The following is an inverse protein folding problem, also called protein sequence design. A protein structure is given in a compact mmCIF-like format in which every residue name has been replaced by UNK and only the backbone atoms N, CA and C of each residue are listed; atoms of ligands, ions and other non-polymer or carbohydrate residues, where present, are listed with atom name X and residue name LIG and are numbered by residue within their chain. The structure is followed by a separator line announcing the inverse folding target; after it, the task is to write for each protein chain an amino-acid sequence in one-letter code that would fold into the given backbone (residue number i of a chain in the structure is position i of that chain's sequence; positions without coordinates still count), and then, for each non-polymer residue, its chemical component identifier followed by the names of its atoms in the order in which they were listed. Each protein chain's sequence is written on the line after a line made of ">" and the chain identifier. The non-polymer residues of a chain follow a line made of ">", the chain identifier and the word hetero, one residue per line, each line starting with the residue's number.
data_IF_531195868057
#
_entry.id   IF_531195868057
#
_cell.length_a   1.000
_cell.length_b   1.000
_cell.length_c   1.000
_cell.angle_alpha   90.00
_cell.angle_beta   90.00
_cell.angle_gamma   90.00
#
_symmetry.space_group_name_H-M   'P 1'
#
loop_
_entity.id
_entity.type
_entity.pdbx_description
1 polymer ?
#
# COMPACT_ATOMS: atom_id res chain seq x y z
N UNK A 1 10.18 14.24 1.78
CA UNK A 1 9.64 13.85 0.62
C UNK A 1 10.38 12.23 0.12
N UNK A 2 11.37 11.89 0.79
CA UNK A 2 12.00 10.61 -0.37
C UNK A 2 11.16 9.80 0.44
N UNK A 3 10.58 9.60 1.52
CA UNK A 3 9.76 8.21 2.20
C UNK A 3 8.85 7.84 1.28
N UNK A 4 7.68 8.71 1.17
CA UNK A 4 6.92 8.72 0.49
C UNK A 4 7.10 8.46 -0.55
N UNK A 5 7.64 8.94 -1.51
CA UNK A 5 8.40 8.75 -2.84
C UNK A 5 8.79 7.00 -2.84
N UNK A 6 9.34 6.97 -2.07
CA UNK A 6 10.20 5.31 -1.98
C UNK A 6 8.69 4.56 -1.75
N UNK A 7 7.58 4.73 -0.95
CA UNK A 7 6.52 4.04 -0.51
C UNK A 7 5.81 3.67 -1.95
N UNK A 8 5.40 5.15 -2.67
CA UNK A 8 4.64 5.36 -3.86
C UNK A 8 5.16 4.22 -4.77
N UNK A 9 6.63 4.23 -5.13
CA UNK A 9 7.28 3.19 -6.06
C UNK A 9 6.91 2.05 -5.70
N UNK A 10 7.28 1.63 -4.05
CA UNK A 10 6.60 0.20 -3.83
C UNK A 10 5.36 -0.26 -4.21
N UNK A 11 4.88 0.57 -4.43
CA UNK A 11 3.47 0.48 -4.50
C UNK A 11 2.58 -0.08 -5.83
N UNK A 12 3.08 0.93 -6.80
CA UNK A 12 3.01 1.45 -8.16
C UNK A 12 3.82 0.09 -9.26
N UNK A 13 5.18 -0.30 -8.40
CA UNK A 13 5.56 -1.13 -8.55
C UNK A 13 5.80 -2.71 -7.94
N UNK A 14 4.79 -2.97 -7.17
CA UNK A 14 4.63 -4.00 -6.04
C UNK A 14 5.22 -5.28 -6.98
N UNK A 15 6.00 -6.51 -6.21
CA UNK A 15 6.35 -7.19 -6.30
C UNK A 15 5.34 -8.24 -6.35
N UNK A 16 5.12 -9.66 -6.46
CA UNK A 16 3.95 -10.31 -6.78
C UNK A 16 4.59 -11.56 -5.23
N UNK A 17 5.87 -11.17 -4.52
CA UNK A 17 5.86 -11.89 -3.20
C UNK A 17 5.87 -11.06 -2.24
N UNK A 18 4.67 -11.85 -1.25
CA UNK A 18 4.58 -10.54 -0.52
C UNK A 18 5.82 -10.30 0.70
N UNK A 19 6.66 -11.33 0.98
CA UNK A 19 8.06 -11.25 1.77
C UNK A 19 8.83 -10.18 0.83
N UNK A 20 9.02 -10.19 -0.32
CA UNK A 20 9.93 -9.35 -0.92
C UNK A 20 9.37 -7.69 -0.61
N UNK A 21 8.20 -7.38 -0.96
CA UNK A 21 7.54 -5.96 -0.04
C UNK A 21 7.48 -5.62 1.01
N UNK A 22 6.99 -6.83 1.87
CA UNK A 22 7.95 -6.55 3.52
C UNK A 22 9.04 -6.45 3.81
N UNK A 23 9.97 -6.73 3.01
CA UNK A 23 11.35 -6.36 3.11
C UNK A 23 11.84 -4.91 2.42
N UNK A 24 11.69 -4.64 1.45
CA UNK A 24 11.28 -3.26 1.00
C UNK A 24 10.81 -2.18 1.95
N UNK A 25 9.65 -2.60 2.64
CA UNK A 25 8.96 -2.14 3.44
C UNK A 25 9.51 -1.64 4.72
N UNK A 26 10.31 -2.48 5.00
CA UNK A 26 11.08 -2.40 6.70
C UNK A 26 12.19 -1.80 6.18
N UNK A 27 13.14 -1.82 4.82
CA UNK A 27 13.76 -0.60 4.97
C UNK A 27 13.63 0.61 4.93
N UNK A 28 12.65 0.87 4.52
CA UNK A 28 11.54 2.39 4.90
C UNK A 28 11.29 2.80 6.09
N UNK A 29 11.37 1.87 6.97
CA UNK A 29 10.76 1.93 7.84
C UNK A 29 12.09 2.13 9.02
N UNK A 30 13.37 1.70 8.76
CA UNK A 30 15.01 2.25 9.21
C UNK A 30 15.51 3.12 8.58
N UNK A 31 15.23 3.71 7.65
CA UNK A 31 15.65 5.01 7.12
C UNK A 31 15.58 6.23 7.89
N UNK A 32 17.34 6.16 8.12
CA UNK A 32 17.47 7.50 8.58
C UNK A 32 16.86 8.60 8.10
N UNK A 33 15.71 9.28 7.86
CA UNK A 33 15.30 10.79 7.41
C UNK A 33 15.02 11.49 8.29
N UNK A 34 14.70 13.04 7.83
CA UNK A 34 14.99 14.18 8.70
C UNK A 34 13.61 14.17 9.14
N UNK A 35 12.48 13.74 8.72
CA UNK A 35 11.13 13.23 8.88
C UNK A 35 10.93 11.69 9.44
N UNK A 36 10.59 11.44 10.56
CA UNK A 36 10.75 9.81 11.04
C UNK A 36 10.01 9.61 10.31
N UNK A 37 9.46 8.30 9.25
CA UNK A 37 8.67 7.24 8.56
C UNK A 37 8.34 5.92 9.58
N UNK A 38 7.07 5.96 10.02
CA UNK A 38 6.78 5.55 11.08
C UNK A 38 5.56 4.27 10.04
N UNK A 39 5.58 3.39 11.06
CA UNK A 39 4.86 1.88 10.43
C UNK A 39 3.29 2.41 10.37
N UNK A 40 3.21 3.55 11.02
CA UNK A 40 1.47 4.23 10.75
C UNK A 40 1.21 4.87 9.56
N UNK A 41 2.52 5.57 9.30
CA UNK A 41 2.43 6.30 7.78
C UNK A 41 2.51 5.80 6.51
N UNK A 42 3.34 4.17 7.15
CA UNK A 42 3.03 3.41 6.11
C UNK A 42 1.69 3.02 5.44
N UNK A 43 1.00 2.10 6.96
CA UNK A 43 -0.07 1.92 7.18
C UNK A 43 -1.47 2.77 6.11
N UNK A 44 -0.95 3.77 6.49
CA UNK A 44 -2.47 5.19 5.76
C UNK A 44 -1.73 5.26 4.47
N UNK A 45 -0.45 5.58 3.82
CA UNK A 45 -0.12 5.37 2.61
C UNK A 45 -0.77 4.73 1.73
N UNK A 46 -0.69 2.88 2.16
CA UNK A 46 -1.23 1.72 1.57
C UNK A 46 -2.68 1.76 1.42
N UNK A 47 -3.62 2.58 2.51
CA UNK A 47 -4.84 2.91 2.96
C UNK A 47 -5.46 3.79 1.43
N UNK A 48 -4.49 4.94 1.71
CA UNK A 48 -5.03 6.07 0.84
C UNK A 48 -4.43 5.85 -1.02
N UNK A 49 -3.60 5.11 -0.89
CA UNK A 49 -3.22 4.60 -2.26
C UNK A 49 -4.70 3.66 -2.91
N UNK A 50 -4.85 2.58 -2.15
CA UNK A 50 -5.92 1.11 -2.16
C UNK A 50 -7.44 2.11 -2.90
N UNK A 51 -7.53 3.76 -1.89
CA UNK A 51 -8.83 4.31 -2.19
C UNK A 51 -8.29 4.90 -3.46
N UNK A 52 -7.35 5.27 -3.34
CA UNK A 52 -7.38 6.48 -5.10
C UNK A 52 -7.29 5.35 -6.43
N UNK A 53 -6.77 4.06 -5.82
CA UNK A 53 -7.41 3.23 -7.35
C UNK A 53 -8.59 2.89 -7.56
N UNK A 54 -9.16 2.84 -6.41
CA UNK A 54 -10.70 2.78 -6.52
C UNK A 54 -11.36 3.28 -7.07
N UNK A 55 -11.25 5.15 -6.58
CA UNK A 55 -11.49 5.78 -7.08
C UNK A 55 -11.22 6.38 -8.57
N UNK A 56 -10.11 6.33 -9.10
CA UNK A 56 -9.76 6.39 -9.99
C UNK A 56 -10.43 5.15 -10.96
N UNK A 57 -10.55 3.90 -10.77
CA UNK A 57 -11.47 2.88 -11.68
C UNK A 57 -12.73 3.61 -11.58
N UNK A 58 -13.34 3.91 -10.28
CA UNK A 58 -14.54 4.24 -10.65
C UNK A 58 -15.52 5.77 -11.23
N UNK A 59 -14.32 6.48 -11.18
CA UNK A 59 -14.47 8.21 -11.81
C UNK A 59 -13.28 9.01 -12.48
N UNK A 60 -12.29 8.34 -12.57
CA UNK A 60 -10.99 8.69 -13.30
C UNK A 60 -10.47 9.85 -12.48
N UNK A 61 -10.89 10.38 -11.68
CA UNK A 61 -10.52 11.19 -9.97
C UNK A 61 -9.66 10.23 -9.40
N UNK A 62 -8.44 11.46 -8.52
CA UNK A 62 -7.71 11.08 -7.77
C UNK A 62 -7.42 12.14 -6.67
N UNK A 63 -7.09 11.26 -5.22
CA UNK A 63 -7.82 12.21 -4.24
C UNK A 63 -6.40 12.67 -3.41
N UNK A 64 -5.62 11.57 -3.21
CA UNK A 64 -4.82 12.01 -2.62
C UNK A 64 -3.00 11.49 -3.47
N UNK A 65 -2.90 10.62 -4.21
CA UNK A 65 -1.58 10.53 -4.81
C UNK A 65 -1.54 11.66 -6.15
N UNK A 66 -2.22 12.92 -6.57
CA UNK A 66 -2.52 13.35 -7.61
C UNK A 66 -0.98 13.44 -8.57
N UNK A 67 -0.04 12.92 -9.09
CA UNK A 67 0.53 13.27 -10.63
C UNK A 67 1.62 12.49 -9.99
N UNK A 68 1.38 10.88 -9.08
CA UNK A 68 2.51 10.14 -8.67
C UNK A 68 2.08 8.81 -9.67
N UNK A 69 3.01 7.85 -10.60
CA UNK A 69 3.00 6.82 -11.85
C UNK A 69 1.78 6.24 -10.87
N UNK A 70 1.18 5.09 -11.60
CA UNK A 70 0.05 4.21 -11.20
C UNK A 70 0.71 2.80 -11.96
N UNK A 71 0.17 1.85 -11.26
CA UNK A 71 0.22 0.48 -11.71
C UNK A 71 -0.04 -0.01 -12.99
N UNK A 72 0.94 -0.25 -13.88
CA UNK A 72 0.67 -0.57 -15.71
C UNK A 72 -0.68 -1.04 -15.94
N UNK A 73 -0.90 -2.09 -14.61
CA UNK A 73 -2.67 -2.64 -15.08
C UNK A 73 -3.44 -2.16 -14.66
N UNK A 74 -3.45 -0.79 -13.60
CA UNK A 74 -4.57 -0.44 -13.00
C UNK A 74 -6.59 -0.90 -13.63
N UNK A 75 -6.14 -0.67 -15.31
CA UNK A 75 -7.32 -0.73 -16.11
C UNK A 75 -7.92 -2.27 -15.39
N UNK A 76 -7.41 -3.34 -15.44
CA UNK A 76 -7.73 -4.98 -14.57
C UNK A 76 -7.99 -4.70 -13.62
N UNK A 77 -7.46 -3.94 -12.69
CA UNK A 77 -8.14 -4.31 -11.12
C UNK A 77 -9.70 -4.30 -11.06
N UNK A 78 -10.51 -4.71 -10.26
CA UNK A 78 -11.71 -4.81 -9.48
C UNK A 78 -11.51 -3.34 -8.46
N UNK A 79 -12.39 -2.29 -8.21
CA UNK A 79 -12.82 -1.74 -7.52
C UNK A 79 -13.24 -2.23 -6.11
N UNK A 80 -13.90 -3.46 -6.35
CA UNK A 80 -14.71 -3.98 -5.78
C UNK A 80 -13.79 -4.27 -4.08
N UNK A 81 -12.59 -5.15 -5.44
CA UNK A 81 -11.89 -5.68 -4.47
C UNK A 81 -10.53 -4.92 -3.95
N UNK A 82 -10.64 -3.49 -4.35
CA UNK A 82 -9.58 -2.86 -3.99
C UNK A 82 -10.09 -2.22 -3.00
N UNK A 83 -11.60 -1.81 -2.76
CA UNK A 83 -12.13 -1.19 -1.43
C UNK A 83 -12.56 -2.27 -0.27
N UNK A 84 -12.56 -3.48 -0.62
CA UNK A 84 -12.38 -4.71 0.50
C UNK A 84 -11.10 -4.72 0.44
N UNK A 85 -10.38 -4.84 0.30
CA UNK A 85 -8.85 -4.63 0.81
C UNK A 85 -8.06 -3.13 1.11
N UNK A 86 -8.78 -2.23 1.13
CA UNK A 86 -8.85 -0.95 1.78
C UNK A 86 -9.41 -0.84 3.65
N UNK A 87 -10.73 -1.79 3.63
CA UNK A 87 -11.29 -2.01 4.81
C UNK A 87 -10.72 -2.39 5.68
N UNK A 88 -10.31 -4.13 5.29
CA UNK A 88 -9.22 -5.07 5.84
C UNK A 88 -8.13 -3.94 5.94
N UNK A 89 -7.16 -3.42 5.71
CA UNK A 89 -6.15 -2.83 5.97
C UNK A 89 -6.28 -1.63 7.02
N UNK A 90 -7.73 -1.42 7.21
CA UNK A 90 -8.38 -0.52 8.10
C UNK A 90 -8.10 -1.17 9.57
N UNK A 91 -8.49 -2.51 9.70
CA UNK A 91 -8.29 -3.13 11.03
C UNK A 91 -6.56 -2.94 11.25
N UNK A 92 -5.77 -3.13 10.57
CA UNK A 92 -3.94 -2.59 10.65
C UNK A 92 -4.14 -1.61 11.49
N UNK A 93 -4.85 -0.23 11.17
CA UNK A 93 -4.09 1.23 11.62
C UNK A 93 -3.97 1.14 13.15
N UNK A 94 -4.90 0.11 14.06
CA UNK A 94 -4.64 0.00 15.87
C UNK A 94 -3.62 -0.44 15.90
N UNK A 95 -2.96 -1.70 15.30
CA UNK A 95 -2.03 -2.56 15.51
C UNK A 95 -0.53 -1.77 15.03
N UNK A 96 -0.51 -1.07 14.59
CA UNK A 96 0.79 -0.19 13.94
C UNK A 96 1.25 0.24 14.55
N UNK A 97 0.71 0.91 15.50
CA UNK A 97 1.02 1.24 17.00
C UNK A 97 2.87 0.98 17.28
N UNK A 98 2.12 -0.62 18.12
CA UNK A 98 2.66 -1.53 18.69
C UNK A 98 2.45 -2.72 18.13
N UNK A 99 3.10 -3.18 16.96
CA UNK A 99 2.94 -4.40 16.54
C UNK A 99 3.54 -5.49 16.90
N UNK A 100 3.26 -6.69 17.48
CA UNK A 100 3.85 -8.16 18.56
C UNK A 100 5.02 -8.07 17.75
N UNK A 101 5.08 -8.81 16.28
CA UNK A 101 6.04 -8.76 15.52
C UNK A 101 6.01 -7.72 14.22
N UNK A 102 7.05 -6.82 13.95
CA UNK A 102 6.93 -5.84 13.06
C UNK A 102 7.20 -6.75 11.41
N UNK A 103 8.46 -7.63 11.24
CA UNK A 103 8.11 -8.27 10.30
C UNK A 103 6.50 -9.10 9.67
N UNK A 104 6.06 -9.79 11.17
CA UNK A 104 5.22 -10.36 10.54
C UNK A 104 3.66 -9.89 10.54
N UNK A 105 4.08 -8.25 10.61
CA UNK A 105 2.61 -7.23 10.72
C UNK A 105 2.86 -6.80 8.97
N UNK A 106 4.46 -6.54 8.22
CA UNK A 106 4.32 -5.65 7.61
C UNK A 106 4.13 -6.85 6.01
N UNK A 107 4.59 -8.33 6.26
CA UNK A 107 4.21 -9.30 5.48
C UNK A 107 2.53 -9.57 5.57
N UNK A 108 1.92 -9.37 6.54
CA UNK A 108 0.32 -9.54 6.31
C UNK A 108 0.05 -8.79 5.55
N UNK A 109 0.43 -7.07 6.20
CA UNK A 109 -0.28 -6.21 5.53
C UNK A 109 0.18 -6.30 3.73
N UNK A 110 1.17 -6.49 3.60
CA UNK A 110 1.59 -6.89 1.77
C UNK A 110 0.61 -7.73 1.43
N UNK A 111 0.42 -8.86 1.91
CA UNK A 111 -0.54 -10.01 1.49
C UNK A 111 -1.80 -9.09 1.31
N UNK A 112 -2.47 -8.51 2.22
CA UNK A 112 -3.57 -7.69 2.01
C UNK A 112 -3.25 -6.83 0.76
N UNK A 113 -2.77 -6.02 0.71
CA UNK A 113 -2.49 -4.91 -0.51
C UNK A 113 -2.33 -5.87 -1.73
N UNK A 114 -1.47 -6.76 -2.00
CA UNK A 114 -1.30 -8.01 -2.91
C UNK A 114 -2.35 -8.49 -3.85
N UNK A 115 -3.09 -9.05 -2.59
CA UNK A 115 -4.75 -9.56 -2.51
C UNK A 115 -5.90 -8.54 -3.29
N UNK A 116 -5.87 -7.48 -2.65
CA UNK A 116 -6.57 -6.30 -3.52
C UNK A 116 -5.94 -5.99 -4.95
N UNK A 117 -4.86 -6.28 -5.33
CA UNK A 117 -4.43 -5.73 -6.89
C UNK A 117 -4.45 -7.42 -7.60
N UNK A 118 -5.38 -8.04 -7.15
CA UNK A 118 -5.91 -8.81 -8.35
C UNK A 118 -6.34 -9.26 -9.39
N UNK A 119 -6.13 -8.81 -10.76
CA UNK A 119 -6.83 -8.70 -11.68
C UNK A 119 -8.51 -9.76 -11.58
N UNK A 120 -9.43 -8.89 -12.30
CA UNK A 120 -11.03 -9.99 -12.31
C UNK A 120 -10.76 -11.02 -13.35
N UNK A 121 -9.97 -11.38 -13.83
CA UNK A 121 -9.42 -12.66 -15.03
C UNK A 121 -8.27 -13.43 -14.58
N UNK A 122 -7.79 -13.33 -13.14
CA UNK A 122 -6.68 -13.85 -12.52
C UNK A 122 -6.87 -15.46 -12.44
#
# INVERSE_FOLDING_TARGET
>A
MAAIDALIDSLASAPADPLMLATRWEGLLKSKTENSFHMENLVEGVQCWLFDLALEQASGEVRYHSGWPRPKNIAALDPVALLAGWREINTFRRSARHPLNPLLFLESLAIHYLRALRPIHS
#
